data_IF_864045736351
#
_entry.id   IF_864045736351
#
_cell.length_a   1.000
_cell.length_b   1.000
_cell.length_c   1.000
_cell.angle_alpha   90.00
_cell.angle_beta   90.00
_cell.angle_gamma   90.00
#
_symmetry.space_group_name_H-M   'P 1'
#
loop_
_entity.id
_entity.type
_entity.pdbx_description
1 polymer ?
#
# COMPACT_ATOMS: atom_id res chain seq x y z
N UNK A 1 -43.49 -26.39 -61.30
CA UNK A 1 -44.58 -25.72 -61.13
C UNK A 1 -44.94 -24.45 -60.61
N UNK A 2 -45.35 -23.72 -61.00
CA UNK A 2 -46.00 -22.88 -60.42
C UNK A 2 -45.47 -21.98 -59.04
N UNK A 3 -45.39 -20.85 -58.77
CA UNK A 3 -45.99 -19.68 -59.71
C UNK A 3 -45.25 -18.06 -59.67
N UNK A 4 -45.89 -17.14 -60.40
CA UNK A 4 -45.15 -15.92 -60.37
C UNK A 4 -46.47 -15.02 -59.64
N UNK A 5 -45.38 -13.65 -59.73
CA UNK A 5 -46.16 -11.90 -59.26
C UNK A 5 -45.93 -12.20 -57.48
N UNK A 6 -45.98 -10.74 -56.73
CA UNK A 6 -45.96 -9.55 -57.09
C UNK A 6 -45.38 -8.75 -56.40
N UNK A 7 -45.07 -7.49 -56.46
CA UNK A 7 -45.11 -6.28 -57.24
C UNK A 7 -44.10 -5.25 -57.52
N UNK A 8 -44.17 -4.48 -58.26
CA UNK A 8 -43.52 -3.22 -58.29
C UNK A 8 -44.14 -1.47 -57.44
N UNK A 9 -43.50 -0.36 -56.58
CA UNK A 9 -43.49 0.32 -57.10
C UNK A 9 -43.10 1.21 -55.69
N UNK A 10 -42.33 2.29 -56.26
CA UNK A 10 -41.82 3.96 -55.98
C UNK A 10 -41.66 3.99 -54.31
N UNK A 11 -40.45 4.46 -53.58
CA UNK A 11 -40.33 5.94 -53.52
C UNK A 11 -38.48 5.93 -53.12
N UNK A 12 -38.49 7.31 -53.85
CA UNK A 12 -37.37 8.29 -53.42
C UNK A 12 -37.87 9.73 -52.81
N UNK A 13 -37.46 10.33 -52.58
CA UNK A 13 -35.52 10.28 -51.05
C UNK A 13 -35.38 11.07 -50.27
N UNK A 14 -34.72 11.32 -49.55
CA UNK A 14 -34.57 12.55 -49.17
C UNK A 14 -33.04 12.23 -48.56
N UNK A 15 -31.94 13.72 -48.89
CA UNK A 15 -30.89 13.89 -48.11
C UNK A 15 -31.23 14.75 -46.91
N UNK A 16 -30.22 13.98 -45.99
CA UNK A 16 -30.41 15.23 -44.27
C UNK A 16 -29.23 15.63 -44.46
N UNK A 17 -29.05 17.36 -44.92
CA UNK A 17 -27.68 17.85 -44.20
C UNK A 17 -27.08 17.95 -43.20
N UNK A 18 -25.64 17.19 -43.67
CA UNK A 18 -24.47 17.35 -42.52
C UNK A 18 -24.29 18.46 -42.61
N UNK A 19 -24.79 18.84 -41.07
CA UNK A 19 -24.13 20.30 -40.07
C UNK A 19 -22.95 19.65 -39.08
N UNK A 20 -21.88 20.03 -40.01
CA UNK A 20 -20.44 20.07 -39.95
C UNK A 20 -20.64 20.86 -38.48
N UNK A 21 -21.05 21.52 -37.37
CA UNK A 21 -20.78 22.30 -36.22
C UNK A 21 -19.78 21.83 -36.10
N UNK A 22 -18.36 22.08 -36.51
CA UNK A 22 -16.92 22.82 -35.69
C UNK A 22 -16.80 23.44 -34.58
N UNK A 23 -17.66 22.78 -33.82
CA UNK A 23 -17.16 22.57 -32.24
C UNK A 23 -15.88 22.84 -31.61
N UNK A 24 -15.12 23.58 -32.04
CA UNK A 24 -13.57 23.62 -31.22
C UNK A 24 -13.36 23.44 -29.47
N UNK A 25 -14.36 22.60 -29.19
CA UNK A 25 -14.50 22.10 -27.88
C UNK A 25 -13.14 21.76 -27.34
N UNK A 26 -11.87 23.22 -26.98
CA UNK A 26 -10.39 22.52 -26.29
C UNK A 26 -10.70 21.68 -25.56
N UNK A 27 -10.47 19.98 -25.42
CA UNK A 27 -10.64 19.04 -24.81
C UNK A 27 -9.05 19.36 -24.41
N UNK A 28 -9.08 20.14 -22.98
CA UNK A 28 -8.30 20.73 -21.93
C UNK A 28 -8.52 19.45 -21.26
N UNK A 29 -7.47 18.11 -21.97
CA UNK A 29 -6.63 17.05 -21.14
C UNK A 29 -5.89 17.52 -19.93
N UNK A 30 -6.98 17.84 -18.86
CA UNK A 30 -6.49 17.96 -17.47
C UNK A 30 -5.40 17.66 -16.68
N UNK A 31 -3.97 17.70 -17.17
CA UNK A 31 -3.10 16.74 -16.98
C UNK A 31 -3.21 16.30 -15.46
N UNK A 32 -3.33 15.83 -15.01
CA UNK A 32 -3.54 15.62 -13.31
C UNK A 32 -2.37 15.96 -12.53
N UNK A 33 -2.68 16.61 -11.52
CA UNK A 33 -1.70 17.84 -11.20
C UNK A 33 -0.93 16.46 -10.60
N UNK A 34 0.44 16.96 -10.62
CA UNK A 34 1.05 15.88 -10.33
C UNK A 34 2.23 15.73 -9.03
N UNK A 35 1.93 17.48 -8.19
CA UNK A 35 2.07 17.32 -6.80
C UNK A 35 0.96 17.18 -5.66
N UNK A 36 -0.43 16.68 -6.59
CA UNK A 36 -1.33 16.62 -6.15
C UNK A 36 -1.15 14.43 -5.35
N UNK A 37 -1.00 13.88 -7.00
CA UNK A 37 -0.49 12.97 -6.80
C UNK A 37 0.66 12.62 -6.08
N UNK A 38 1.72 13.09 -5.63
CA UNK A 38 2.69 12.94 -4.93
C UNK A 38 2.37 12.97 -3.70
N UNK A 39 1.27 14.03 -2.81
CA UNK A 39 0.60 14.23 -1.98
C UNK A 39 0.30 13.46 -1.03
N UNK A 40 -0.78 12.53 -1.84
CA UNK A 40 -1.29 11.40 -1.81
C UNK A 40 -0.46 10.33 -1.12
N UNK A 41 0.52 10.00 -2.37
CA UNK A 41 1.69 8.77 -2.07
C UNK A 41 2.73 9.49 -0.37
N UNK A 42 3.05 10.53 -0.30
CA UNK A 42 3.88 10.81 0.13
C UNK A 42 2.80 10.60 2.06
N UNK A 43 1.56 10.73 1.73
CA UNK A 43 0.75 10.18 2.65
C UNK A 43 0.70 9.19 3.14
N UNK A 44 -0.08 8.01 2.07
CA UNK A 44 0.02 6.44 2.51
C UNK A 44 1.22 6.09 2.79
N UNK A 45 2.14 6.60 2.16
CA UNK A 45 3.59 5.70 2.76
C UNK A 45 4.25 6.32 3.93
N UNK A 46 3.48 7.81 5.33
CA UNK A 46 3.56 8.00 5.92
C UNK A 46 2.70 6.89 7.00
N UNK A 47 1.78 6.77 6.59
CA UNK A 47 0.80 5.91 7.08
C UNK A 47 1.13 4.57 7.16
N UNK A 48 1.66 3.59 5.85
CA UNK A 48 2.12 2.35 6.17
C UNK A 48 3.26 2.27 6.70
N UNK A 49 4.31 2.76 6.98
CA UNK A 49 5.40 3.05 8.22
C UNK A 49 4.97 3.16 9.57
N UNK A 50 3.60 4.10 9.62
CA UNK A 50 3.19 4.24 11.09
C UNK A 50 2.53 3.09 12.12
N UNK A 51 1.73 2.20 10.93
CA UNK A 51 1.79 0.55 10.66
C UNK A 51 2.42 -0.12 11.31
N UNK A 52 3.32 -0.30 10.43
CA UNK A 52 4.76 -1.19 10.78
C UNK A 52 5.40 -0.98 11.87
N UNK A 53 4.95 0.60 12.23
CA UNK A 53 5.84 0.73 13.71
C UNK A 53 4.93 0.56 14.69
N UNK A 54 3.76 0.94 14.47
CA UNK A 54 2.45 0.20 15.90
C UNK A 54 2.49 -0.91 15.98
N UNK A 55 2.83 -2.04 14.55
CA UNK A 55 2.74 -3.63 15.02
C UNK A 55 3.90 -3.88 15.31
N UNK A 56 5.53 -3.21 15.23
CA UNK A 56 6.58 -3.40 15.71
C UNK A 56 6.74 -3.04 17.63
N UNK A 57 5.61 -1.81 17.86
CA UNK A 57 5.91 -1.85 19.22
C UNK A 57 4.87 -2.12 19.90
N UNK A 58 3.91 -2.97 19.50
CA UNK A 58 3.00 -3.91 20.22
C UNK A 58 3.11 -5.03 20.97
N UNK A 59 4.20 -5.53 20.85
CA UNK A 59 5.39 -6.90 21.31
C UNK A 59 6.54 -6.81 21.33
N UNK A 60 7.24 -6.86 22.70
CA UNK A 60 8.39 -6.48 23.39
C UNK A 60 8.65 -8.42 23.82
N UNK A 61 9.97 -8.81 23.27
CA UNK A 61 11.02 -7.74 22.21
C UNK A 61 10.92 -7.34 21.32
N UNK A 62 10.19 -7.97 20.35
CA UNK A 62 9.81 -8.25 19.00
C UNK A 62 9.55 -9.03 18.26
N UNK A 63 9.77 -9.39 16.97
CA UNK A 63 9.56 -10.06 15.98
C UNK A 63 10.52 -11.05 15.53
N UNK A 64 10.82 -12.56 15.71
CA UNK A 64 12.08 -13.39 15.68
C UNK A 64 12.37 -13.61 13.97
N UNK A 65 11.55 -13.04 13.37
CA UNK A 65 11.32 -13.52 12.09
C UNK A 65 10.85 -12.16 11.08
N UNK A 66 11.18 -12.37 9.69
CA UNK A 66 10.58 -11.17 8.89
C UNK A 66 9.04 -11.63 8.32
N UNK A 67 9.21 -12.91 8.51
CA UNK A 67 7.53 -13.80 7.99
C UNK A 67 6.28 -13.69 9.13
N UNK A 68 7.31 -13.69 10.38
CA UNK A 68 6.10 -13.49 11.68
C UNK A 68 5.59 -11.80 11.76
N UNK A 69 6.57 -11.08 11.30
CA UNK A 69 6.56 -9.39 10.94
C UNK A 69 5.27 -8.96 9.92
N UNK A 70 5.70 -9.72 8.89
CA UNK A 70 4.54 -9.60 7.59
C UNK A 70 3.20 -10.45 7.98
N UNK A 71 3.47 -11.35 9.08
CA UNK A 71 1.84 -11.93 8.89
C UNK A 71 0.99 -11.21 10.12
N UNK A 72 1.81 -10.80 11.00
CA UNK A 72 1.46 -9.45 11.88
C UNK A 72 0.42 -8.31 11.93
N UNK A 73 1.38 -7.54 10.40
CA UNK A 73 0.93 -6.59 9.70
C UNK A 73 -0.32 -7.26 9.15
N UNK A 74 -0.37 -8.42 8.10
CA UNK A 74 -0.81 -8.75 7.66
C UNK A 74 -2.87 -8.95 8.24
N UNK A 75 -2.32 -9.30 9.67
CA UNK A 75 -3.45 -9.73 10.03
C UNK A 75 -3.96 -8.31 10.77
N UNK A 76 -3.05 -7.46 11.24
CA UNK A 76 -3.42 -6.02 12.10
C UNK A 76 -4.50 -5.35 11.00
N UNK A 77 -4.05 -5.01 9.59
CA UNK A 77 -4.37 -3.97 9.06
C UNK A 77 -4.92 -4.80 7.37
N UNK A 78 -5.11 -5.68 7.29
CA UNK A 78 -5.71 -6.96 6.11
C UNK A 78 -5.43 -6.23 4.70
N UNK A 79 -3.67 -6.25 4.59
CA UNK A 79 -3.07 -5.80 3.45
C UNK A 79 -1.72 -6.53 3.59
N UNK A 80 -1.28 -7.05 2.55
CA UNK A 80 0.45 -7.73 2.23
C UNK A 80 1.31 -6.55 2.27
N UNK A 81 2.27 -6.16 2.92
CA UNK A 81 2.92 -5.25 3.39
C UNK A 81 4.43 -5.54 2.40
N UNK A 82 4.33 -6.75 1.58
CA UNK A 82 5.75 -6.91 0.81
C UNK A 82 5.27 -6.24 -0.53
N UNK A 83 4.06 -6.51 -1.00
CA UNK A 83 3.62 -6.10 -1.96
C UNK A 83 2.78 -4.60 -1.95
N UNK A 84 2.62 -3.87 -0.67
CA UNK A 84 2.76 -2.37 -0.14
C UNK A 84 4.22 -1.87 -0.05
N UNK A 85 4.89 -2.58 0.22
CA UNK A 85 6.42 -2.18 -0.34
C UNK A 85 6.38 -1.86 -1.64
N UNK A 86 6.49 -2.78 -2.45
CA UNK A 86 6.70 -2.22 -3.99
C UNK A 86 5.86 -1.59 -4.10
N UNK A 87 4.58 -1.02 -4.13
CA UNK A 87 3.80 0.05 -4.52
C UNK A 87 4.62 1.09 -4.21
N UNK A 88 5.22 1.51 -3.51
CA UNK A 88 6.35 2.82 -2.81
C UNK A 88 7.69 2.46 -3.18
N UNK A 89 8.07 1.44 -4.20
CA UNK A 89 9.41 1.62 -5.11
C UNK A 89 10.46 0.37 -4.53
N UNK A 90 10.04 -0.61 -3.40
CA UNK A 90 11.30 -0.91 -3.02
C UNK A 90 11.10 -2.04 -3.42
N UNK A 91 12.32 -2.94 -3.55
CA UNK A 91 12.34 -4.31 -3.94
C UNK A 91 11.52 -5.09 -3.10
N UNK A 92 11.48 -5.18 -1.87
CA UNK A 92 11.17 -6.46 -0.38
C UNK A 92 10.89 -5.23 0.82
N UNK A 93 10.22 -5.91 1.39
CA UNK A 93 9.80 -5.30 2.79
C UNK A 93 10.82 -5.11 3.69
N UNK A 94 11.94 -6.16 4.01
CA UNK A 94 13.22 -6.29 3.82
C UNK A 94 13.75 -4.93 3.93
N UNK A 95 13.99 -4.42 2.41
CA UNK A 95 14.57 -3.02 2.40
C UNK A 95 13.86 -1.80 2.78
N UNK A 96 12.71 -1.94 2.72
CA UNK A 96 11.69 -0.89 3.42
C UNK A 96 12.21 -0.68 4.77
N UNK A 97 12.21 -1.80 5.69
CA UNK A 97 12.58 -1.93 6.94
C UNK A 97 14.21 -1.18 6.92
N UNK A 98 15.14 -1.54 6.07
CA UNK A 98 16.43 -0.98 6.14
C UNK A 98 16.90 0.24 5.44
N UNK A 99 15.91 0.98 5.11
CA UNK A 99 15.78 2.26 4.59
C UNK A 99 16.39 3.22 5.39
N UNK A 100 16.66 4.37 4.78
CA UNK A 100 17.07 5.48 5.57
C UNK A 100 15.44 6.26 6.28
N UNK A 101 14.57 6.02 5.10
CA UNK A 101 12.95 6.12 5.93
C UNK A 101 12.56 5.41 6.86
N UNK A 102 13.04 4.64 6.91
CA UNK A 102 12.98 3.89 8.81
C UNK A 102 13.81 3.57 9.32
N UNK A 103 15.32 4.55 9.29
CA UNK A 103 16.07 4.99 10.24
C UNK A 103 15.65 5.80 11.78
N UNK A 104 15.89 5.33 12.58
CA UNK A 104 15.51 5.30 13.96
C UNK A 104 14.38 5.08 14.20
N UNK A 105 13.63 4.33 13.52
CA UNK A 105 12.29 3.33 13.80
C UNK A 105 12.41 2.20 14.02
N UNK A 106 13.21 1.50 13.58
CA UNK A 106 13.53 -0.41 13.64
C UNK A 106 14.86 -0.56 13.72
N UNK A 107 15.39 -1.07 14.79
CA UNK A 107 16.69 -1.96 14.32
C UNK A 107 16.28 -3.38 14.39
N UNK A 108 17.11 -3.63 13.24
CA UNK A 108 17.18 -4.99 13.02
C UNK A 108 18.57 -5.70 13.54
N UNK A 109 18.20 -6.56 14.66
CA UNK A 109 19.72 -7.36 15.33
C UNK A 109 19.55 -9.07 14.80
N UNK A 110 21.06 -9.25 15.07
CA UNK A 110 21.09 -10.71 14.55
C UNK A 110 21.49 -11.12 16.52
N UNK A 111 20.96 -12.32 16.31
CA UNK A 111 21.65 -13.33 17.50
C UNK A 111 22.53 -13.98 16.73
N UNK A 112 23.41 -15.02 17.81
CA UNK A 112 24.11 -15.57 18.31
C UNK A 112 24.59 -16.95 16.75
N UNK A 113 22.78 -17.35 16.76
CA UNK A 113 22.57 -18.33 16.22
C UNK A 113 22.50 -17.76 14.37
N UNK A 114 22.76 -16.46 14.05
CA UNK A 114 22.26 -16.05 12.70
C UNK A 114 21.08 -15.49 12.40
N UNK A 115 19.92 -15.82 13.31
CA UNK A 115 18.44 -15.19 13.43
C UNK A 115 18.12 -13.60 13.64
N UNK A 116 17.55 -13.23 12.52
CA UNK A 116 17.36 -11.74 12.29
C UNK A 116 15.59 -11.57 13.62
N UNK A 117 16.54 -10.59 14.59
CA UNK A 117 15.13 -10.12 15.42
C UNK A 117 14.96 -8.57 14.86
N UNK A 118 13.20 -8.17 14.75
CA UNK A 118 13.19 -6.98 14.35
C UNK A 118 12.49 -6.49 15.47
N UNK A 119 12.78 -5.47 15.77
CA UNK A 119 12.61 -4.41 16.93
C UNK A 119 12.26 -2.88 16.58
N UNK A 120 11.49 -2.49 17.58
CA UNK A 120 10.94 -0.81 17.39
C UNK A 120 11.79 -0.35 18.10
N UNK A 121 12.50 0.70 18.05
CA UNK A 121 12.97 1.93 18.52
C UNK A 121 11.82 2.38 19.11
N UNK A 122 12.35 2.96 20.47
CA UNK A 122 10.76 3.89 21.31
C UNK A 122 11.50 5.03 21.44
N UNK A 123 9.90 6.05 21.01
CA UNK A 123 10.26 7.35 20.39
C UNK A 123 9.95 7.92 21.96
N UNK A 124 10.49 9.62 22.43
CA UNK A 124 10.23 9.92 23.26
C UNK A 124 8.61 9.66 24.00
N UNK A 125 7.72 9.31 23.39
CA UNK A 125 6.54 9.26 23.52
C UNK A 125 6.11 7.87 23.89
N UNK A 126 7.00 6.91 23.15
CA UNK A 126 6.17 5.36 23.54
C UNK A 126 7.24 4.54 24.73
N UNK A 127 8.61 5.54 24.97
CA UNK A 127 9.78 4.54 26.09
C UNK A 127 8.80 4.13 27.27
N UNK A 128 7.78 4.97 27.67
CA UNK A 128 6.99 4.36 29.09
C UNK A 128 5.98 3.29 28.90
N UNK A 129 5.54 2.59 27.94
CA UNK A 129 4.90 2.20 27.14
C UNK A 129 5.94 0.04 26.83
N UNK A 130 7.37 0.62 25.95
CA UNK A 130 8.06 -0.06 25.94
C UNK A 130 8.91 -0.34 27.50
N UNK A 131 8.93 0.04 28.53
CA UNK A 131 9.27 -0.25 29.61
C UNK A 131 8.57 -0.98 30.63
N UNK A 132 7.33 -0.89 30.49
CA UNK A 132 6.60 -1.54 30.76
C UNK A 132 6.56 -2.99 30.07
N UNK A 133 6.01 -2.54 29.05
CA UNK A 133 6.58 -4.40 28.51
C UNK A 133 7.87 -5.05 28.66
N UNK A 134 8.60 -4.30 28.97
CA UNK A 134 10.03 -4.54 29.30
C UNK A 134 9.84 -5.35 30.44
N UNK A 135 9.36 -4.57 31.61
CA UNK A 135 9.28 -5.56 32.68
C UNK A 135 8.53 -6.58 33.00
N UNK A 136 7.27 -6.19 32.24
CA UNK A 136 6.59 -7.53 31.86
C UNK A 136 7.07 -8.96 31.75
N UNK A 137 8.08 -8.45 30.62
CA UNK A 137 8.52 -9.83 29.87
C UNK A 137 9.64 -10.53 30.85
N UNK A 138 10.51 -9.36 31.64
CA UNK A 138 11.66 -9.87 31.96
C UNK A 138 10.74 -10.91 33.48
N UNK A 139 9.82 -10.06 34.18
CA UNK A 139 8.92 -11.20 35.16
C UNK A 139 8.33 -12.36 34.59
N UNK A 140 7.54 -12.35 33.84
CA UNK A 140 7.89 -13.63 33.16
C UNK A 140 8.97 -14.60 32.38
N UNK A 141 9.49 -14.28 31.99
CA UNK A 141 11.26 -15.37 32.15
C UNK A 141 11.66 -15.73 33.74
N UNK A 142 11.44 -14.64 34.39
CA UNK A 142 11.89 -14.99 35.69
C UNK A 142 11.09 -15.95 36.43
N UNK A 143 10.01 -16.44 35.87
CA UNK A 143 9.23 -17.43 36.89
C UNK A 143 8.77 -18.60 35.71
N UNK A 144 9.67 -19.00 35.06
CA UNK A 144 9.69 -20.15 33.77
C UNK A 144 10.94 -21.01 34.13
#
# INVERSE_FOLDING_TARGET
MFLTLFSSHTESPIQMPLRFSSSDDSSSSAVPDIDFAREILCSELKKFRSQVCQTLQSRFPGYESLSSLINAIGCDYGFDPVNRAKEFGYFSFYEFLASDYMKGRVRISFRENGDALYLALPTNESKHIFDEQRISYQHKMKYR
#
